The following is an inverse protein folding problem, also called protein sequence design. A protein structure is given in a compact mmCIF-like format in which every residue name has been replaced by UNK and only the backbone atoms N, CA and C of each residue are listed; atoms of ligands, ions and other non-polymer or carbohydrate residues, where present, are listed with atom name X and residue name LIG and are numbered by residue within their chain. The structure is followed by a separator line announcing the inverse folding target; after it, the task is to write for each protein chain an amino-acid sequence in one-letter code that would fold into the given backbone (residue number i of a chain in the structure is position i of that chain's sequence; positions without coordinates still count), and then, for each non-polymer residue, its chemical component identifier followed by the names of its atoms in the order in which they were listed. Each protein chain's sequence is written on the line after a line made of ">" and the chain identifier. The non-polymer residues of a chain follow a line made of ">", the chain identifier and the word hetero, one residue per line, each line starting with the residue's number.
data_IF_852163685463
#
_entry.id   IF_852163685463
#
_cell.length_a   1.000
_cell.length_b   1.000
_cell.length_c   1.000
_cell.angle_alpha   90.00
_cell.angle_beta   90.00
_cell.angle_gamma   90.00
#
_symmetry.space_group_name_H-M   'P 1'
#
loop_
_entity.id
_entity.type
_entity.pdbx_description
1 polymer ?
#
# COMPACT_ATOMS: atom_id res chain seq x y z
N UNK A 1 -41.60 5.23 -13.62
CA UNK A 1 -40.62 6.67 -13.43
C UNK A 1 -40.19 7.38 -12.17
N UNK A 2 -40.51 7.13 -11.07
CA UNK A 2 -39.23 7.88 -9.76
C UNK A 2 -38.54 6.74 -9.42
N UNK A 3 -38.28 5.32 -9.69
CA UNK A 3 -37.85 4.19 -9.33
C UNK A 3 -36.44 4.47 -10.77
N UNK A 4 -36.82 4.41 -11.48
CA UNK A 4 -35.79 5.33 -12.60
C UNK A 4 -34.82 6.36 -12.67
N UNK A 5 -35.73 7.16 -12.39
CA UNK A 5 -35.20 8.56 -11.77
C UNK A 5 -34.35 8.61 -10.89
N UNK A 6 -34.37 8.05 -9.48
CA UNK A 6 -33.17 8.16 -8.76
C UNK A 6 -32.34 6.84 -8.72
N UNK A 7 -32.30 5.82 -9.88
CA UNK A 7 -31.29 4.91 -10.47
C UNK A 7 -30.40 5.97 -10.99
N UNK A 8 -30.57 6.50 -11.86
CA UNK A 8 -30.09 7.17 -12.67
C UNK A 8 -29.37 8.29 -12.50
N UNK A 9 -30.27 9.19 -11.28
CA UNK A 9 -28.91 9.78 -10.49
C UNK A 9 -28.16 9.71 -9.66
N UNK A 10 -28.63 8.43 -9.00
CA UNK A 10 -27.16 7.44 -8.64
C UNK A 10 -26.00 7.25 -9.33
N UNK A 11 -25.85 7.01 -11.22
CA UNK A 11 -25.34 6.05 -12.02
C UNK A 11 -24.63 7.98 -11.88
N UNK A 12 -25.21 8.82 -12.18
CA UNK A 12 -24.51 9.72 -12.52
C UNK A 12 -23.73 10.41 -11.49
N UNK A 13 -24.32 10.41 -9.87
CA UNK A 13 -23.59 10.93 -9.28
C UNK A 13 -21.91 9.96 -8.86
N UNK A 14 -21.93 8.53 -9.46
CA UNK A 14 -21.22 7.27 -9.29
C UNK A 14 -19.81 7.78 -10.66
N UNK A 15 -20.71 8.31 -11.56
CA UNK A 15 -20.08 8.93 -12.40
C UNK A 15 -19.13 10.03 -12.50
N UNK A 16 -20.11 11.29 -11.78
CA UNK A 16 -19.07 12.34 -11.63
C UNK A 16 -18.22 12.18 -10.44
N UNK A 17 -18.29 11.12 -9.40
CA UNK A 17 -16.99 10.86 -8.71
C UNK A 17 -15.84 10.14 -9.68
N UNK A 18 -16.22 9.24 -9.95
CA UNK A 18 -15.10 8.78 -11.23
C UNK A 18 -14.48 9.98 -12.15
N UNK A 19 -15.06 10.88 -12.68
CA UNK A 19 -14.33 11.70 -13.83
C UNK A 19 -14.30 13.33 -13.43
N UNK A 20 -13.97 12.97 -11.82
CA UNK A 20 -12.81 14.26 -11.50
C UNK A 20 -11.63 13.93 -11.73
N UNK A 21 -11.11 15.18 -12.93
CA UNK A 21 -10.11 14.72 -12.80
C UNK A 21 -9.12 14.82 -11.53
N UNK A 22 -8.22 13.80 -11.14
CA UNK A 22 -7.57 13.83 -9.90
C UNK A 22 -6.45 14.20 -10.36
N UNK A 23 -6.07 15.74 -10.06
CA UNK A 23 -4.88 16.66 -11.03
C UNK A 23 -4.26 16.15 -9.47
N UNK A 24 -3.58 15.02 -9.72
CA UNK A 24 -2.29 15.52 -9.05
C UNK A 24 -0.74 15.82 -9.37
N UNK A 25 -0.94 16.85 -9.67
CA UNK A 25 0.36 18.00 -9.93
C UNK A 25 1.21 17.66 -8.80
N UNK A 26 2.27 16.42 -8.87
CA UNK A 26 3.38 16.45 -8.32
C UNK A 26 4.00 17.48 -8.13
N UNK A 27 3.65 18.20 -7.18
CA UNK A 27 4.33 19.18 -6.06
C UNK A 27 5.45 19.39 -5.41
N UNK A 28 6.77 19.85 -6.58
CA UNK A 28 8.54 19.04 -6.34
C UNK A 28 8.68 19.45 -5.30
N UNK A 29 9.50 19.21 -4.62
CA UNK A 29 10.17 19.77 -2.73
C UNK A 29 8.66 20.52 -2.06
N UNK A 30 7.84 19.81 -2.15
CA UNK A 30 6.43 20.08 -1.01
C UNK A 30 7.08 19.72 -0.12
N UNK A 31 6.73 20.36 1.03
CA UNK A 31 6.48 19.85 2.90
C UNK A 31 5.67 18.51 2.54
N UNK A 32 6.28 17.25 2.70
CA UNK A 32 5.53 16.12 3.98
C UNK A 32 5.00 16.34 5.29
N UNK A 33 3.89 16.20 5.23
CA UNK A 33 3.60 16.03 6.72
C UNK A 33 3.41 14.66 6.98
N UNK A 34 4.24 14.35 8.60
CA UNK A 34 3.91 12.93 9.06
C UNK A 34 3.24 12.87 10.00
N UNK A 35 2.43 12.55 10.31
CA UNK A 35 1.74 12.58 11.58
C UNK A 35 2.28 11.29 12.62
N UNK A 36 2.41 11.24 13.54
CA UNK A 36 2.45 9.79 14.49
C UNK A 36 1.99 9.43 15.94
N UNK A 37 1.44 8.22 15.60
CA UNK A 37 0.33 8.12 17.11
C UNK A 37 1.29 8.10 18.37
N UNK A 38 0.70 8.65 19.20
CA UNK A 38 1.03 8.43 20.80
C UNK A 38 -0.12 8.28 21.57
N UNK A 39 -1.54 8.59 20.75
CA UNK A 39 -3.07 8.33 21.28
C UNK A 39 -3.16 6.84 21.87
N UNK A 40 -2.67 5.69 21.40
CA UNK A 40 -3.41 4.71 21.16
C UNK A 40 -2.51 3.73 22.29
N UNK A 41 -1.40 4.43 23.08
CA UNK A 41 -1.03 3.32 24.05
C UNK A 41 0.77 3.64 23.44
N UNK A 42 0.94 3.50 22.50
CA UNK A 42 2.80 3.92 21.99
C UNK A 42 3.40 4.37 22.51
N UNK A 43 4.76 4.25 22.98
CA UNK A 43 5.68 4.61 23.70
C UNK A 43 6.49 5.78 22.89
N UNK A 44 6.94 6.86 23.30
CA UNK A 44 8.12 7.62 22.84
C UNK A 44 9.46 7.81 22.39
N UNK A 45 9.22 6.28 22.38
CA UNK A 45 11.51 5.72 22.64
C UNK A 45 11.68 6.11 21.44
N UNK A 46 12.88 6.94 20.74
CA UNK A 46 13.60 6.75 19.87
C UNK A 46 12.73 8.13 19.00
N UNK A 47 11.69 8.23 19.30
CA UNK A 47 10.96 9.40 18.25
C UNK A 47 11.66 10.67 18.36
N UNK A 48 11.90 11.16 19.33
CA UNK A 48 12.84 12.65 18.68
C UNK A 48 14.19 12.50 18.15
N UNK A 49 14.89 11.74 17.98
CA UNK A 49 15.93 10.92 17.22
C UNK A 49 15.42 10.65 15.62
N UNK A 50 13.82 10.26 15.69
CA UNK A 50 13.91 10.04 14.50
C UNK A 50 13.23 11.67 13.71
N UNK A 51 12.90 12.15 14.66
CA UNK A 51 11.99 13.43 14.32
C UNK A 51 13.03 14.54 13.98
N UNK A 52 14.23 14.75 15.26
CA UNK A 52 15.53 15.65 14.63
C UNK A 52 16.21 15.22 13.85
N UNK A 53 16.39 14.15 13.02
CA UNK A 53 17.86 13.29 12.50
C UNK A 53 16.81 13.78 10.84
N UNK A 54 15.48 13.24 10.69
CA UNK A 54 14.71 13.22 9.23
C UNK A 54 14.20 14.45 9.36
N UNK A 55 14.51 15.69 8.90
CA UNK A 55 14.18 17.01 9.20
C UNK A 55 13.42 17.24 7.48
N UNK A 56 14.14 16.54 6.41
CA UNK A 56 13.99 16.19 5.24
C UNK A 56 14.42 15.39 4.34
N UNK A 57 14.17 14.59 3.27
CA UNK A 57 14.47 13.89 2.52
C UNK A 57 14.78 13.78 0.95
N UNK A 58 15.97 13.35 0.50
CA UNK A 58 16.26 14.05 -0.85
C UNK A 58 15.61 12.77 -1.79
N UNK A 59 15.06 13.17 -2.89
CA UNK A 59 14.36 12.04 -3.82
C UNK A 59 14.50 13.28 -5.10
N UNK A 60 15.34 12.13 -6.24
CA UNK A 60 15.64 12.62 -7.55
C UNK A 60 16.39 13.88 -7.34
N UNK A 61 17.38 14.72 -6.81
CA UNK A 61 17.84 15.56 -6.31
C UNK A 61 16.78 16.80 -5.83
N UNK A 62 15.79 16.75 -5.37
CA UNK A 62 14.97 17.31 -4.66
C UNK A 62 14.51 17.05 -3.64
N UNK A 63 14.73 18.31 -2.51
CA UNK A 63 14.15 18.07 -1.44
C UNK A 63 12.74 18.34 -0.74
N UNK A 64 12.77 17.74 0.11
CA UNK A 64 10.94 17.34 0.97
C UNK A 64 11.34 17.79 2.19
N UNK A 65 10.98 18.96 2.43
CA UNK A 65 11.18 19.52 3.54
C UNK A 65 10.03 18.57 5.05
N UNK A 66 10.26 17.80 5.93
CA UNK A 66 9.75 16.84 6.96
C UNK A 66 9.06 17.65 7.92
N UNK A 67 7.60 17.75 7.72
CA UNK A 67 6.33 18.60 9.21
C UNK A 67 6.07 17.71 10.09
N UNK A 68 6.64 16.91 11.29
CA UNK A 68 6.36 16.19 12.25
C UNK A 68 5.39 17.01 12.71
N UNK A 69 4.06 15.71 12.81
CA UNK A 69 2.61 16.39 14.00
C UNK A 69 2.61 14.68 14.96
N UNK A 70 2.82 14.84 16.02
CA UNK A 70 2.62 14.10 17.19
C UNK A 70 1.20 13.92 17.50
N UNK A 71 0.40 12.84 17.43
CA UNK A 71 -1.18 12.70 18.31
C UNK A 71 -0.92 11.97 19.51
N UNK A 72 -1.02 12.51 20.37
CA UNK A 72 -0.54 13.00 21.36
C UNK A 72 -1.93 12.44 22.53
N UNK A 73 -1.22 11.90 24.06
CA UNK A 73 -2.69 10.99 24.48
C UNK A 73 -4.04 12.07 25.06
N UNK A 74 -4.51 11.95 24.38
CA UNK A 74 -6.12 12.14 24.74
C UNK A 74 -6.49 13.10 23.92
N UNK A 75 -6.06 13.21 22.17
CA UNK A 75 -6.32 13.50 21.13
C UNK A 75 -6.92 12.13 20.38
N UNK A 76 -7.78 12.38 19.57
CA UNK A 76 -8.60 11.67 18.35
C UNK A 76 -8.00 11.56 16.84
N UNK A 77 -7.93 10.54 16.19
CA UNK A 77 -7.28 10.55 15.01
C UNK A 77 -8.82 11.00 14.16
N UNK A 78 -8.70 12.35 13.49
CA UNK A 78 -9.69 12.38 13.00
C UNK A 78 -9.49 12.85 11.62
N UNK A 79 -10.93 13.36 10.70
CA UNK A 79 -10.42 13.88 9.36
C UNK A 79 -9.94 14.92 9.05
N UNK A 80 -10.62 16.30 9.81
CA UNK A 80 -9.61 17.41 10.37
C UNK A 80 -8.16 17.26 10.55
N UNK A 81 -7.54 16.32 11.60
CA UNK A 81 -6.09 16.16 11.94
C UNK A 81 -5.58 15.68 10.59
N UNK A 82 -6.08 14.54 9.65
CA UNK A 82 -5.68 14.00 8.93
C UNK A 82 -5.76 14.73 7.69
N UNK A 83 -6.24 15.93 7.23
CA UNK A 83 -6.15 16.52 6.19
C UNK A 83 -5.64 16.80 5.61
N UNK A 84 -4.57 16.98 6.34
CA UNK A 84 -2.58 17.53 5.89
C UNK A 84 -1.94 16.64 5.77
N UNK A 85 -2.31 15.52 6.08
CA UNK A 85 -1.20 14.39 6.37
C UNK A 85 -0.72 13.52 5.27
N UNK A 86 0.49 13.08 5.09
CA UNK A 86 0.84 12.69 4.12
C UNK A 86 0.95 11.10 4.22
N UNK A 87 1.97 11.01 5.66
CA UNK A 87 2.21 9.83 6.21
C UNK A 87 1.61 9.64 7.52
N UNK A 88 1.02 8.59 7.74
CA UNK A 88 0.65 8.52 9.32
C UNK A 88 1.43 6.89 9.49
N UNK A 89 2.01 7.28 10.67
CA UNK A 89 3.05 6.44 11.88
C UNK A 89 2.25 6.04 12.67
N UNK A 90 1.76 4.20 13.03
CA UNK A 90 1.22 3.99 14.34
C UNK A 90 2.26 2.69 14.70
N UNK A 91 2.56 3.41 16.01
CA UNK A 91 3.86 2.54 16.73
C UNK A 91 3.38 1.21 16.83
N UNK A 92 3.15 1.06 18.19
CA UNK A 92 2.87 -0.28 18.61
C UNK A 92 1.53 0.25 19.41
N UNK A 93 0.26 0.07 18.86
CA UNK A 93 -0.61 0.02 19.48
C UNK A 93 -1.09 -1.01 20.39
N UNK A 94 -1.54 -0.37 22.05
CA UNK A 94 -2.00 -1.11 22.97
C UNK A 94 -3.69 -0.99 23.25
N UNK A 95 -3.90 0.43 22.59
CA UNK A 95 -5.65 0.50 22.61
C UNK A 95 -6.25 1.04 21.09
N UNK A 96 -7.52 -0.06 21.54
CA UNK A 96 -8.54 -0.04 20.36
C UNK A 96 -8.79 1.70 19.86
N UNK A 97 -8.37 1.79 18.21
CA UNK A 97 -9.21 2.72 17.63
C UNK A 97 -10.91 2.83 17.95
N UNK A 98 -11.13 4.04 18.13
CA UNK A 98 -12.80 4.26 17.69
C UNK A 98 -13.35 3.96 16.26
N UNK A 99 -14.65 3.96 16.42
CA UNK A 99 -15.49 3.75 15.04
C UNK A 99 -14.89 4.48 13.90
N UNK A 100 -15.21 5.67 14.33
CA UNK A 100 -14.77 7.34 14.02
C UNK A 100 -13.53 7.43 13.76
N UNK A 101 -12.26 7.19 14.44
CA UNK A 101 -11.72 6.86 13.56
C UNK A 101 -10.44 6.20 12.97
N UNK A 102 -11.00 4.99 12.87
CA UNK A 102 -11.28 3.93 11.80
C UNK A 102 -11.95 4.40 10.16
N UNK A 103 -12.83 4.87 10.66
CA UNK A 103 -13.36 5.23 9.47
C UNK A 103 -12.53 6.45 8.88
N UNK A 104 -12.17 7.64 9.83
CA UNK A 104 -11.07 8.66 9.44
C UNK A 104 -9.87 8.00 8.82
N UNK A 105 -9.32 7.34 9.20
CA UNK A 105 -8.42 6.80 8.66
C UNK A 105 -8.25 5.62 7.04
N UNK A 106 -9.39 4.78 7.43
CA UNK A 106 -10.01 4.82 6.09
C UNK A 106 -10.20 5.58 5.27
N UNK A 107 -10.96 6.86 5.36
CA UNK A 107 -11.37 7.97 4.23
C UNK A 107 -9.83 8.50 3.65
N UNK A 108 -9.06 8.91 4.75
CA UNK A 108 -7.76 9.57 4.70
C UNK A 108 -7.03 8.62 3.11
N UNK A 109 -6.58 7.71 3.49
CA UNK A 109 -6.38 6.76 2.72
C UNK A 109 -6.74 6.51 1.62
N UNK A 110 -7.66 6.59 1.21
CA UNK A 110 -8.88 6.56 -0.15
C UNK A 110 -8.88 7.66 -0.65
N UNK A 111 -8.44 9.03 -0.30
CA UNK A 111 -7.73 9.89 -0.67
C UNK A 111 -6.48 9.79 -1.92
N UNK A 112 -5.77 8.54 -1.89
CA UNK A 112 -4.62 8.79 -2.42
C UNK A 112 -3.33 9.20 -2.27
N UNK A 113 -2.20 8.54 -2.98
CA UNK A 113 -0.94 9.44 -2.37
C UNK A 113 -0.51 9.26 -0.87
N UNK A 114 -1.21 8.21 -0.08
CA UNK A 114 -0.84 8.15 1.32
C UNK A 114 -0.38 6.88 1.59
N UNK A 115 1.26 6.98 2.70
CA UNK A 115 1.27 5.98 2.89
C UNK A 115 0.86 5.80 5.19
N UNK A 116 0.36 4.32 5.19
CA UNK A 116 -0.34 4.16 6.53
C UNK A 116 0.79 2.82 6.88
N UNK A 117 1.88 3.50 7.58
CA UNK A 117 2.48 2.38 8.26
C UNK A 117 2.24 2.45 10.06
N UNK A 118 1.95 0.82 9.99
CA UNK A 118 1.39 0.25 11.50
C UNK A 118 2.71 -0.76 11.63
N UNK A 119 2.80 -0.83 12.91
CA UNK A 119 3.46 -1.84 13.58
C UNK A 119 2.50 -2.65 14.95
N UNK A 120 3.22 -4.10 15.38
CA UNK A 120 2.62 -4.52 16.76
C UNK A 120 3.78 -5.13 16.72
N UNK A 121 3.56 -6.40 17.83
CA UNK A 121 4.32 -6.93 18.84
C UNK A 121 4.56 -8.01 18.43
N UNK A 122 5.21 -9.10 19.06
CA UNK A 122 4.93 -10.57 19.45
C UNK A 122 3.76 -10.75 20.29
N UNK A 123 3.38 -12.40 19.90
CA UNK A 123 2.34 -12.77 21.23
C UNK A 123 2.70 -12.76 22.46
N UNK A 124 3.78 -12.02 23.14
CA UNK A 124 5.00 -12.58 24.46
C UNK A 124 3.72 -11.07 25.15
N UNK A 125 3.76 -11.23 26.75
CA UNK A 125 3.28 -10.31 27.25
C UNK A 125 1.57 -9.77 27.06
N UNK A 126 2.10 -8.26 26.46
CA UNK A 126 0.41 -7.62 26.54
C UNK A 126 0.43 -7.32 24.61
N UNK A 127 1.24 -8.42 23.65
CA UNK A 127 1.74 -8.45 22.52
C UNK A 127 0.75 -8.97 21.65
N UNK A 128 -0.66 -9.96 22.35
CA UNK A 128 -1.75 -10.28 21.56
C UNK A 128 -2.72 -9.29 21.47
N UNK A 129 -3.01 -8.35 22.11
CA UNK A 129 -3.69 -7.25 22.14
C UNK A 129 -3.53 -5.88 21.30
N UNK A 130 -2.23 -5.52 20.83
CA UNK A 130 -1.54 -4.73 19.97
C UNK A 130 -1.77 -6.26 18.32
N UNK A 131 -1.25 -7.16 18.37
CA UNK A 131 -1.88 -7.86 17.40
C UNK A 131 -3.42 -7.70 16.73
N UNK A 132 -4.20 -8.02 18.01
CA UNK A 132 -5.76 -7.77 17.19
C UNK A 132 -5.98 -6.31 17.28
N UNK A 133 -5.38 -5.22 17.58
CA UNK A 133 -6.02 -4.12 17.15
C UNK A 133 -5.20 -3.52 15.95
N UNK A 134 -3.94 -4.21 15.73
CA UNK A 134 -3.36 -3.80 14.20
C UNK A 134 -4.17 -4.36 13.15
N UNK A 135 -4.83 -6.01 13.55
CA UNK A 135 -5.07 -6.55 12.54
C UNK A 135 -6.41 -6.06 12.32
N UNK A 136 -7.24 -5.81 13.26
CA UNK A 136 -8.50 -4.92 13.16
C UNK A 136 -8.78 -4.16 12.30
N UNK A 137 -7.73 -2.83 12.37
CA UNK A 137 -7.83 -1.72 11.59
C UNK A 137 -7.33 -1.97 10.20
N UNK A 138 -5.95 -3.25 9.67
CA UNK A 138 -5.53 -3.04 8.69
C UNK A 138 -6.66 -4.24 8.26
N UNK A 139 -7.74 -5.00 8.68
CA UNK A 139 -9.05 -5.76 8.16
C UNK A 139 -9.93 -4.13 7.36
N UNK A 140 -10.46 -2.74 8.53
CA UNK A 140 -11.47 -1.73 8.52
C UNK A 140 -10.73 -1.29 7.02
N UNK A 141 -9.44 -1.25 6.92
CA UNK A 141 -8.65 -0.74 5.50
C UNK A 141 -8.67 -1.56 4.43
N UNK A 142 -9.27 -2.57 4.18
CA UNK A 142 -9.38 -3.40 2.91
C UNK A 142 -7.92 -4.22 2.75
N UNK A 143 -7.25 -3.97 3.79
CA UNK A 143 -5.48 -4.55 3.15
C UNK A 143 -5.75 -5.88 4.14
N UNK A 144 -4.95 -6.64 2.81
CA UNK A 144 -4.75 -8.42 3.06
C UNK A 144 -3.86 -8.54 3.88
N UNK A 145 -2.41 -7.64 4.26
CA UNK A 145 -1.43 -7.80 5.34
C UNK A 145 -2.19 -8.45 6.57
N UNK A 146 -1.44 -8.39 7.54
CA UNK A 146 -2.09 -8.88 9.23
C UNK A 146 -0.69 -9.61 9.43
N UNK A 147 -1.00 -9.04 11.08
CA UNK A 147 0.54 -9.83 11.54
C UNK A 147 0.30 -11.45 12.73
N UNK A 148 1.02 -12.15 12.61
CA UNK A 148 0.87 -13.40 12.83
C UNK A 148 0.61 -13.43 14.78
N UNK A 149 -0.25 -14.57 14.93
CA UNK A 149 -0.13 -14.51 16.27
C UNK A 149 1.00 -15.37 17.03
N UNK A 150 1.63 -14.75 16.63
CA UNK A 150 2.97 -15.54 17.79
C UNK A 150 4.30 -14.70 17.15
N UNK A 151 5.37 -15.69 18.39
CA UNK A 151 6.59 -14.97 18.41
C UNK A 151 7.71 -15.07 17.19
N UNK A 152 8.70 -14.34 16.51
CA UNK A 152 9.63 -15.22 16.20
C UNK A 152 10.77 -15.14 16.56
N UNK A 153 11.85 -15.91 16.73
CA UNK A 153 12.75 -16.49 17.44
C UNK A 153 14.18 -16.89 16.99
N UNK A 154 14.98 -16.86 17.04
CA UNK A 154 16.05 -17.27 17.01
C UNK A 154 16.59 -18.58 17.87
N UNK A 155 18.04 -18.89 17.48
CA UNK A 155 18.36 -20.21 18.55
C UNK A 155 19.62 -19.19 19.47
N UNK A 156 19.25 -19.72 20.72
CA UNK A 156 20.19 -19.32 21.42
C UNK A 156 20.63 -20.05 23.06
N UNK A 157 21.56 -20.82 23.77
CA UNK A 157 22.90 -19.97 23.47
C UNK A 157 23.78 -20.27 21.63
N UNK A 158 23.47 -21.20 21.14
CA UNK A 158 23.87 -21.74 19.80
C UNK A 158 23.10 -20.62 18.60
N UNK A 159 23.79 -19.54 18.93
CA UNK A 159 23.40 -18.18 17.80
C UNK A 159 23.53 -18.84 16.41
N UNK A 160 22.63 -18.70 15.84
CA UNK A 160 23.06 -19.45 14.35
C UNK A 160 23.87 -17.95 13.74
N UNK A 161 24.46 -17.63 12.26
CA UNK A 161 24.56 -16.32 11.91
C UNK A 161 23.79 -16.35 10.21
N UNK A 162 23.52 -15.28 9.91
CA UNK A 162 23.56 -15.60 8.34
C UNK A 162 24.17 -14.49 7.60
N UNK A 163 24.85 -14.70 6.15
CA UNK A 163 25.67 -14.11 5.30
C UNK A 163 24.58 -13.32 4.92
N UNK A 164 25.00 -11.73 4.86
CA UNK A 164 24.26 -10.99 5.00
C UNK A 164 24.94 -9.95 3.94
N UNK A 165 25.35 -9.98 2.62
CA UNK A 165 25.86 -8.85 1.85
C UNK A 165 27.43 -9.13 1.87
N UNK A 166 27.78 -10.23 1.94
CA UNK A 166 29.22 -11.22 2.21
C UNK A 166 29.46 -10.98 3.42
N UNK A 167 29.31 -10.35 4.70
CA UNK A 167 29.15 -10.24 6.06
C UNK A 167 28.53 -11.36 7.05
N UNK A 168 29.29 -12.03 7.81
CA UNK A 168 28.20 -13.10 8.83
C UNK A 168 27.79 -11.76 10.08
N UNK A 169 26.52 -12.07 10.19
CA UNK A 169 25.97 -11.57 11.30
C UNK A 169 25.25 -12.90 12.21
N UNK A 170 25.36 -12.41 13.81
CA UNK A 170 24.23 -13.22 14.43
C UNK A 170 22.75 -13.36 13.81
N UNK A 171 22.23 -14.09 14.41
CA UNK A 171 20.65 -13.65 13.74
C UNK A 171 19.91 -13.58 15.09
N UNK A 172 20.35 -13.07 16.15
CA UNK A 172 19.99 -12.25 17.40
C UNK A 172 21.22 -11.84 17.97
N UNK A 173 20.94 -10.45 18.73
CA UNK A 173 21.62 -9.92 20.06
C UNK A 173 21.42 -10.16 21.17
N UNK A 174 22.46 -12.11 21.61
CA UNK A 174 22.35 -12.30 22.96
C UNK A 174 21.31 -12.89 23.79
N UNK A 175 20.35 -13.61 23.07
CA UNK A 175 18.65 -14.04 23.39
C UNK A 175 18.33 -14.25 21.99
N UNK A 176 17.39 -15.44 22.45
CA UNK A 176 16.28 -15.85 21.50
C UNK A 176 15.33 -14.77 20.80
N UNK A 177 15.02 -13.94 21.88
CA UNK A 177 13.89 -13.27 21.11
C UNK A 177 14.36 -11.80 20.55
N UNK A 178 15.88 -11.43 21.16
CA UNK A 178 16.09 -10.38 20.42
C UNK A 178 17.03 -10.64 18.72
N UNK A 179 15.87 -11.06 18.16
CA UNK A 179 16.14 -10.90 16.80
C UNK A 179 16.84 -9.99 15.87
N UNK A 180 17.88 -9.99 14.98
CA UNK A 180 18.14 -8.95 14.06
C UNK A 180 17.33 -9.89 12.96
N UNK A 181 16.83 -8.75 12.27
CA UNK A 181 16.33 -8.66 10.59
C UNK A 181 16.99 -8.51 9.92
N UNK A 182 16.93 -8.71 8.81
CA UNK A 182 17.83 -8.20 7.57
C UNK A 182 17.04 -7.39 6.18
N UNK A 183 17.24 -6.33 6.39
CA UNK A 183 16.88 -5.15 5.21
C UNK A 183 16.98 -6.19 3.46
N UNK A 184 15.81 -6.37 2.65
CA UNK A 184 16.20 -8.03 1.83
C UNK A 184 14.87 -7.73 0.70
N UNK A 185 14.63 -6.17 0.24
CA UNK A 185 13.16 -5.81 -0.01
C UNK A 185 13.14 -6.81 -1.79
N UNK A 186 11.64 -7.29 -1.72
CA UNK A 186 11.50 -7.49 -2.76
C UNK A 186 11.62 -6.43 -4.24
N UNK A 187 12.49 -7.02 -5.63
CA UNK A 187 13.03 -6.29 -6.49
C UNK A 187 11.76 -5.14 -7.05
N UNK A 188 10.93 -4.66 -6.43
CA UNK A 188 9.78 -4.19 -7.49
C UNK A 188 10.15 -2.76 -7.81
N UNK A 189 11.05 -2.25 -9.00
CA UNK A 189 11.70 -1.03 -9.70
C UNK A 189 10.34 -0.14 -9.89
N UNK A 190 9.78 -0.70 -10.41
CA UNK A 190 8.35 0.89 -10.63
C UNK A 190 7.86 1.35 -9.20
N UNK A 191 8.34 0.85 -7.85
CA UNK A 191 7.73 0.86 -6.66
C UNK A 191 9.30 1.84 -5.71
N UNK A 192 10.43 1.46 -6.46
CA UNK A 192 11.94 1.97 -6.10
C UNK A 192 12.64 1.59 -4.60
N UNK A 193 12.18 0.16 -4.79
CA UNK A 193 12.56 -0.79 -3.62
C UNK A 193 13.82 -0.83 -3.19
N UNK A 194 14.75 -0.48 -4.20
CA UNK A 194 16.19 -0.66 -4.34
C UNK A 194 16.45 0.72 -3.29
N UNK A 195 15.95 1.61 -3.40
CA UNK A 195 16.10 2.65 -2.34
C UNK A 195 15.78 1.90 -0.91
N UNK A 196 15.37 1.28 -0.29
CA UNK A 196 15.43 0.97 0.99
C UNK A 196 16.67 0.15 1.78
N UNK A 197 17.33 -0.23 0.22
CA UNK A 197 18.61 -0.98 0.68
C UNK A 197 19.72 -0.12 0.65
N UNK A 198 19.40 1.10 0.34
CA UNK A 198 20.26 1.86 -0.19
C UNK A 198 21.65 2.10 0.99
N UNK A 199 22.62 1.61 0.92
CA UNK A 199 24.09 1.98 2.25
C UNK A 199 23.56 1.36 3.70
N UNK A 200 22.58 0.17 3.32
CA UNK A 200 22.51 -0.72 4.26
C UNK A 200 23.43 -1.62 4.43
N UNK A 201 24.33 -2.14 5.37
CA UNK A 201 25.56 -3.17 5.36
C UNK A 201 25.78 -3.65 6.46
N UNK A 202 24.46 -3.77 7.58
CA UNK A 202 24.32 -4.12 9.16
C UNK A 202 22.63 -4.83 8.97
N UNK A 203 22.68 -5.67 9.54
CA UNK A 203 20.82 -5.99 10.29
C UNK A 203 20.08 -4.66 11.06
N UNK A 204 19.19 -4.88 11.15
CA UNK A 204 18.53 -4.19 12.03
C UNK A 204 17.78 -4.98 13.34
N UNK A 205 17.81 -4.45 14.44
CA UNK A 205 16.88 -5.45 15.49
C UNK A 205 15.60 -5.40 15.52
N UNK A 206 14.54 -6.31 15.86
CA UNK A 206 13.78 -6.72 16.22
C UNK A 206 13.63 -7.22 17.67
N UNK A 207 13.02 -6.74 18.51
CA UNK A 207 13.24 -7.18 19.62
C UNK A 207 12.04 -8.00 20.60
N UNK A 208 10.96 -7.90 19.87
CA UNK A 208 9.89 -8.66 20.43
C UNK A 208 8.91 -9.06 19.44
N UNK A 209 9.73 -9.41 18.48
CA UNK A 209 8.87 -9.91 16.82
C UNK A 209 7.73 -10.65 16.73
N UNK A 210 6.83 -10.46 16.00
CA UNK A 210 6.13 -11.15 15.05
C UNK A 210 6.38 -11.33 13.67
N UNK A 211 6.37 -11.76 12.82
CA UNK A 211 6.21 -11.76 11.36
C UNK A 211 4.82 -11.33 10.96
N UNK A 212 4.83 -11.12 9.81
CA UNK A 212 3.50 -10.48 8.46
C UNK A 212 3.23 -11.58 8.10
N UNK A 213 1.98 -11.85 7.77
CA UNK A 213 1.23 -13.01 6.97
C UNK A 213 -0.06 -12.62 6.04
N UNK A 214 -0.63 -13.14 5.19
CA UNK A 214 -1.73 -12.09 4.48
C UNK A 214 -3.36 -12.85 4.69
N UNK A 215 -4.24 -12.74 4.52
CA UNK A 215 -5.30 -13.22 4.24
C UNK A 215 -6.14 -12.71 2.88
N UNK A 216 -6.39 -14.17 2.02
CA UNK A 216 -7.27 -14.58 0.84
C UNK A 216 -8.51 -13.70 0.86
N UNK A 217 -9.16 -13.78 -0.11
CA UNK A 217 -10.93 -13.30 -0.71
C UNK A 217 -11.74 -14.25 -0.11
N UNK A 218 -11.30 -15.51 0.17
CA UNK A 218 -11.83 -16.20 1.29
C UNK A 218 -11.43 -16.35 2.67
N UNK A 219 -11.24 -15.49 3.14
CA UNK A 219 -10.94 -15.36 4.69
C UNK A 219 -9.66 -16.06 5.04
N UNK A 220 -8.93 -16.37 4.30
CA UNK A 220 -7.65 -17.40 4.77
C UNK A 220 -6.58 -17.28 4.89
N UNK A 221 -6.45 -17.17 5.67
CA UNK A 221 -4.57 -17.06 6.06
C UNK A 221 -3.66 -17.57 5.37
N UNK A 222 -2.76 -16.89 4.99
CA UNK A 222 -1.73 -16.93 4.39
C UNK A 222 -0.59 -17.05 4.31
N UNK A 223 0.75 -17.62 4.06
CA UNK A 223 2.53 -17.61 4.43
C UNK A 223 2.34 -16.54 3.07
N UNK A 224 3.26 -15.56 3.15
CA UNK A 224 3.85 -14.33 2.18
C UNK A 224 4.88 -14.76 1.76
N UNK A 225 6.22 -15.98 2.61
CA UNK A 225 7.27 -16.45 2.06
C UNK A 225 6.64 -17.51 0.87
N UNK A 226 5.78 -18.39 0.49
CA UNK A 226 5.17 -19.20 -0.15
C UNK A 226 4.28 -18.92 -1.16
N UNK A 227 3.22 -18.01 -0.86
CA UNK A 227 2.31 -17.31 -1.53
C UNK A 227 2.05 -16.12 -1.51
N UNK A 228 1.90 -15.33 -2.85
CA UNK A 228 1.85 -13.53 -3.19
C UNK A 228 0.41 -13.64 -4.09
N UNK A 229 0.19 -11.94 -3.65
CA UNK A 229 -0.99 -11.31 -4.22
C UNK A 229 -0.46 -10.18 -4.35
N UNK A 230 -1.02 -10.36 -5.64
CA UNK A 230 -0.72 -8.26 -6.55
C UNK A 230 -0.87 -7.19 -5.46
N UNK A 231 0.08 -6.56 -5.24
CA UNK A 231 0.62 -5.29 -4.43
C UNK A 231 1.57 -6.02 -3.42
N UNK A 232 1.49 -6.87 -2.90
CA UNK A 232 2.44 -7.84 -1.90
C UNK A 232 3.83 -6.94 -2.39
N UNK A 233 4.64 -6.59 -1.10
CA UNK A 233 6.17 -6.13 -1.50
C UNK A 233 6.74 -7.15 0.43
N UNK A 234 7.25 -8.00 -0.04
CA UNK A 234 8.35 -7.66 1.37
C UNK A 234 9.76 -7.24 1.40
N UNK A 235 9.41 -6.82 2.68
CA UNK A 235 10.89 -5.47 3.09
C UNK A 235 12.35 -5.97 3.85
N UNK A 236 11.71 -6.76 4.80
CA UNK A 236 12.62 -6.95 5.94
C UNK A 236 12.51 -8.40 5.88
N UNK A 237 13.47 -9.52 6.78
CA UNK A 237 13.29 -10.85 6.87
C UNK A 237 13.90 -11.04 8.13
N UNK A 238 13.57 -11.90 8.81
CA UNK A 238 14.07 -12.98 9.49
C UNK A 238 14.24 -14.25 8.90
N UNK A 239 16.02 -14.74 9.15
CA UNK A 239 16.71 -15.55 8.47
C UNK A 239 16.76 -16.40 9.52
N UNK A 240 17.07 -17.56 9.38
CA UNK A 240 17.39 -18.95 10.07
C UNK A 240 16.46 -18.78 11.84
N UNK A 241 15.34 -18.53 11.54
CA UNK A 241 13.98 -18.45 12.64
C UNK A 241 13.35 -19.84 12.78
N UNK A 242 12.41 -19.49 13.57
CA UNK A 242 11.92 -20.30 14.19
C UNK A 242 10.72 -19.52 14.87
N UNK A 243 8.94 -20.31 15.16
CA UNK A 243 8.10 -19.61 15.67
C UNK A 243 7.80 -20.35 17.28
N UNK A 244 7.08 -19.00 17.95
CA UNK A 244 7.22 -19.47 19.10
C UNK A 244 5.66 -19.30 19.58
N UNK A 245 5.09 -19.63 20.08
CA UNK A 245 3.44 -19.86 21.16
C UNK A 245 3.47 -19.54 22.05
N UNK A 246 3.46 -17.76 22.70
CA UNK A 246 3.66 -17.45 24.62
C UNK A 246 2.38 -17.38 24.66
N UNK A 247 1.28 -16.61 23.73
CA UNK A 247 -0.13 -16.69 24.90
C UNK A 247 -1.43 -16.84 23.51
N UNK A 248 -2.31 -17.58 23.83
CA UNK A 248 -3.19 -17.56 23.04
C UNK A 248 -3.67 -16.05 22.30
N UNK A 249 -4.35 -16.25 20.71
CA UNK A 249 -4.86 -17.47 19.99
C UNK A 249 -3.56 -17.70 19.65
N UNK A 250 -3.57 -19.46 19.13
CA UNK A 250 -2.51 -19.90 18.70
C UNK A 250 -2.08 -19.23 17.28
N UNK A 251 -0.42 -19.57 16.66
CA UNK A 251 -0.59 -19.12 15.32
C UNK A 251 -1.34 -19.94 13.86
N UNK A 252 -1.51 -18.42 13.26
CA UNK A 252 -2.65 -19.17 12.44
C UNK A 252 -1.83 -19.46 10.77
N UNK A 253 -0.92 -18.89 10.34
CA UNK A 253 -0.20 -19.72 9.27
C UNK A 253 0.54 -21.10 9.31
N UNK A 254 1.22 -20.70 10.96
CA UNK A 254 2.65 -21.75 11.18
C UNK A 254 2.71 -22.41 12.41
N UNK A 255 2.48 -23.51 11.93
CA UNK A 255 2.29 -24.55 13.39
C UNK A 255 3.35 -24.90 14.04
N UNK A 256 3.44 -24.85 15.37
CA UNK A 256 4.67 -25.47 16.10
C UNK A 256 5.62 -26.51 16.00
N UNK A 257 4.82 -27.69 15.47
CA UNK A 257 5.40 -28.99 15.13
C UNK A 257 6.47 -28.79 13.99
N UNK A 258 5.90 -28.39 12.86
CA UNK A 258 7.08 -28.01 11.53
C UNK A 258 7.91 -26.89 12.10
N UNK A 259 7.06 -25.03 12.26
CA UNK A 259 8.08 -24.08 12.27
C UNK A 259 8.56 -23.49 13.67
N UNK A 260 8.15 -24.04 14.82
CA UNK A 260 8.98 -24.33 16.16
C UNK A 260 10.29 -25.07 16.03
N UNK A 261 10.75 -24.64 17.84
CA UNK A 261 12.48 -25.16 17.33
C UNK A 261 12.73 -26.29 17.50
N UNK A 262 13.48 -26.63 16.61
CA UNK A 262 13.89 -28.49 16.39
C UNK A 262 12.57 -28.94 15.53
N UNK A 263 11.93 -28.19 15.46
CA UNK A 263 10.61 -28.99 13.96
C UNK A 263 11.72 -28.76 12.84
N UNK A 264 10.84 -29.73 11.58
CA UNK A 264 11.70 -29.52 10.14
C UNK A 264 11.83 -28.65 9.32
N UNK A 265 10.93 -27.55 10.03
CA UNK A 265 11.16 -26.18 9.45
C UNK A 265 11.79 -25.06 10.76
N UNK A 266 12.27 -25.54 11.74
CA UNK A 266 12.44 -24.36 12.72
C UNK A 266 14.14 -23.76 12.40
N UNK A 267 14.22 -23.38 10.94
CA UNK A 267 15.39 -22.54 10.48
C UNK A 267 14.62 -22.51 9.47
N UNK A 268 13.67 -21.50 9.26
CA UNK A 268 13.07 -20.97 8.47
C UNK A 268 13.36 -19.58 8.04
N UNK A 269 12.88 -18.67 7.52
CA UNK A 269 12.68 -17.50 6.70
C UNK A 269 11.36 -17.04 7.06
N UNK A 270 11.31 -15.68 7.81
CA UNK A 270 9.56 -14.79 7.80
C UNK A 270 9.68 -13.60 7.58
N UNK A 271 8.70 -13.17 6.92
CA UNK A 271 8.73 -11.60 6.85
C UNK A 271 8.19 -11.06 7.74
N UNK A 272 9.57 -9.85 8.16
CA UNK A 272 9.33 -8.93 9.42
C UNK A 272 8.30 -7.82 8.75
N UNK A 273 9.08 -7.19 7.81
CA UNK A 273 7.98 -6.29 7.09
C UNK A 273 7.77 -6.47 5.59
N UNK A 274 6.11 -6.11 5.36
CA UNK A 274 5.57 -5.98 4.61
C UNK A 274 4.66 -5.09 3.93
N UNK A 275 4.71 -4.43 2.75
CA UNK A 275 3.80 -3.51 1.94
C UNK A 275 2.71 -3.92 1.04
N UNK A 276 1.47 -3.38 1.09
CA UNK A 276 0.94 -3.78 0.01
C UNK A 276 0.31 -2.30 -0.68
N UNK A 277 0.56 -2.74 -1.58
CA UNK A 277 0.21 -0.91 -2.60
C UNK A 277 -0.66 -1.02 -3.42
N UNK A 278 -1.49 -0.03 -3.20
CA UNK A 278 -2.87 0.33 -3.61
C UNK A 278 -2.64 0.75 -5.24
N UNK A 279 -2.32 0.21 -6.19
CA UNK A 279 -2.41 0.97 -7.49
C UNK A 279 -3.27 1.65 -7.88
N UNK A 280 -3.96 2.00 -7.65
CA UNK A 280 -5.84 3.22 -8.18
C UNK A 280 -5.68 4.22 -7.56
N UNK A 281 -5.13 3.99 -6.41
CA UNK A 281 -5.23 5.20 -5.35
C UNK A 281 -3.49 5.84 -4.96
N UNK A 282 -2.59 4.98 -5.34
CA UNK A 282 -0.81 5.53 -4.99
C UNK A 282 -0.71 5.32 -3.95
N UNK A 283 -1.48 4.77 -3.07
CA UNK A 283 -1.38 4.44 -1.57
C UNK A 283 -0.90 3.02 -1.41
N UNK A 284 -0.48 3.03 0.04
CA UNK A 284 0.45 2.38 0.42
C UNK A 284 0.38 1.96 2.18
N UNK A 285 -0.04 0.61 2.93
CA UNK A 285 0.04 0.37 3.98
C UNK A 285 1.18 -0.69 4.11
N UNK A 286 2.08 -0.36 4.84
CA UNK A 286 3.17 -0.99 5.39
C UNK A 286 2.90 -1.43 6.91
N UNK A 287 2.93 -3.06 6.95
CA UNK A 287 3.00 -3.55 8.27
C UNK A 287 4.32 -4.24 8.53
N UNK A 288 4.19 -4.12 9.96
CA UNK A 288 5.63 -4.73 10.28
C UNK A 288 5.17 -5.27 11.72
N UNK A 289 6.30 -6.49 12.12
CA UNK A 289 6.00 -6.87 13.73
C UNK A 289 6.73 -6.97 14.48
N UNK A 290 7.74 -5.44 13.92
CA UNK A 290 8.31 -4.34 15.42
C UNK A 290 8.30 -3.15 15.05
N UNK A 291 8.30 -2.31 15.99
CA UNK A 291 7.82 -0.62 15.40
C UNK A 291 9.40 -0.10 15.44
N UNK A 292 9.16 1.46 14.03
CA UNK A 292 10.60 1.81 14.16
C UNK A 292 10.84 3.01 15.64
N UNK A 293 9.92 2.92 16.27
CA UNK A 293 9.74 3.80 17.71
C UNK A 293 9.15 3.06 18.10
N UNK A 294 8.98 3.44 19.92
CA UNK A 294 8.14 3.28 21.09
C UNK A 294 8.24 1.80 21.66
N UNK A 295 8.57 0.61 21.27
CA UNK A 295 8.66 -0.36 21.30
C UNK A 295 10.21 -0.53 22.77
N UNK A 296 10.33 -1.48 23.31
CA UNK A 296 11.32 -1.98 24.57
C UNK A 296 12.86 -1.56 23.76
N UNK A 297 13.02 -1.78 22.30
CA UNK A 297 14.24 -1.37 21.83
C UNK A 297 13.65 -1.80 20.01
N UNK A 298 13.28 -0.37 19.31
CA UNK A 298 12.58 -0.19 18.08
C UNK A 298 13.74 -0.55 16.91
N UNK A 299 13.60 -0.68 15.66
CA UNK A 299 13.85 -0.94 14.42
C UNK A 299 14.94 0.58 14.48
N UNK A 300 14.61 1.66 15.08
CA UNK A 300 15.96 2.71 14.93
C UNK A 300 17.41 2.38 15.89
N UNK A 301 17.27 1.30 16.72
CA UNK A 301 18.38 0.98 17.18
C UNK A 301 20.11 1.07 16.26
N UNK A 302 20.58 1.87 16.80
CA UNK A 302 22.19 1.70 16.27
C UNK A 302 23.42 0.71 16.42
N UNK A 303 23.04 0.14 17.77
CA UNK A 303 23.42 -1.12 18.16
C UNK A 303 22.53 -1.74 19.61
N UNK A 304 22.91 -3.10 19.25
CA UNK A 304 22.17 -3.81 20.99
C UNK A 304 22.91 -4.60 21.53
N UNK A 305 23.42 -4.86 22.64
CA UNK A 305 24.46 -6.22 23.35
C UNK A 305 25.48 -6.29 22.70
N UNK A 306 26.24 -5.31 21.37
CA UNK A 306 27.46 -5.49 20.91
C UNK A 306 26.95 -6.36 19.21
N UNK A 307 25.96 -6.35 18.98
CA UNK A 307 25.60 -5.91 17.63
C UNK A 307 25.46 -4.45 16.98
N UNK A 308 26.20 -4.11 15.72
CA UNK A 308 25.86 -3.06 15.20
C UNK A 308 25.02 -3.10 14.38
N UNK A 309 24.55 -2.00 14.12
CA UNK A 309 23.06 -2.23 13.69
C UNK A 309 22.75 -0.83 12.68
N UNK A 310 21.85 -0.91 11.19
CA UNK A 310 21.74 0.05 10.57
C UNK A 310 20.44 0.64 10.87
N UNK A 311 20.12 0.51 11.87
CA UNK A 311 18.81 1.50 12.35
C UNK A 311 18.27 2.72 11.65
N UNK A 312 18.78 3.63 12.09
CA UNK A 312 18.90 5.17 11.44
C UNK A 312 19.05 5.02 10.37
N UNK A 313 19.63 4.56 9.37
CA UNK A 313 19.75 4.06 7.72
C UNK A 313 18.23 3.82 7.16
N UNK A 314 18.13 2.55 7.83
CA UNK A 314 17.05 1.83 7.36
C UNK A 314 15.58 2.65 7.73
N UNK A 315 15.47 3.76 8.70
CA UNK A 315 14.32 4.17 8.80
C UNK A 315 14.72 5.62 7.47
N UNK A 316 15.49 5.71 7.86
CA UNK A 316 15.94 7.27 6.98
C UNK A 316 15.13 6.71 5.48
N UNK A 317 16.04 5.63 4.90
CA UNK A 317 15.85 5.35 3.78
C UNK A 317 13.95 5.03 3.59
N UNK A 318 13.46 4.15 4.54
CA UNK A 318 11.95 3.82 4.65
C UNK A 318 11.21 4.99 4.40
N UNK A 319 11.63 5.82 4.72
CA UNK A 319 10.62 7.55 5.10
C UNK A 319 11.37 8.17 3.43
N UNK A 320 12.10 8.35 3.01
CA UNK A 320 12.49 8.88 1.73
C UNK A 320 12.01 7.84 0.56
N UNK A 321 11.76 6.41 0.66
CA UNK A 321 10.97 5.31 -0.13
C UNK A 321 9.62 5.87 -0.31
N UNK A 322 8.43 5.97 1.16
CA UNK A 322 7.15 6.13 0.62
C UNK A 322 7.21 7.90 0.42
N UNK A 323 8.08 8.93 0.46
CA UNK A 323 7.74 10.47 -0.24
C UNK A 323 7.97 9.88 -1.73
N UNK A 324 9.49 9.31 -2.05
CA UNK A 324 9.41 8.93 -3.99
C UNK A 324 8.03 8.38 -3.67
N UNK A 325 7.30 7.28 -3.38
CA UNK A 325 6.12 6.50 -4.10
C UNK A 325 4.96 7.60 -4.13
N UNK A 326 4.73 8.39 -2.70
CA UNK A 326 3.67 9.13 -3.39
C UNK A 326 3.80 10.54 -3.68
N UNK A 327 5.21 11.28 -4.04
CA UNK A 327 5.21 12.19 -5.17
C UNK A 327 5.88 11.69 -6.68
N UNK A 328 5.75 10.51 -6.58
CA UNK A 328 5.97 9.47 -7.87
C UNK A 328 4.44 9.31 -8.47
N UNK A 329 3.73 9.96 -9.53
CA UNK A 329 2.27 9.52 -10.11
C UNK A 329 2.90 8.22 -11.18
N UNK A 330 2.16 7.14 -10.47
CA UNK A 330 2.34 6.00 -11.35
C UNK A 330 1.58 5.70 -12.91
N UNK A 331 2.04 6.10 -13.84
CA UNK A 331 1.54 5.94 -15.13
C UNK A 331 0.62 4.54 -15.49
N UNK A 332 -0.79 5.09 -15.63
CA UNK A 332 -1.53 3.66 -15.45
C UNK A 332 -1.39 3.70 -16.65
N UNK A 333 -1.10 2.63 -17.59
CA UNK A 333 -1.10 2.74 -18.64
C UNK A 333 -2.64 1.98 -18.61
N UNK A 334 -4.27 2.44 -19.51
CA UNK A 334 -5.16 1.91 -19.75
C UNK A 334 -5.27 1.09 -20.94
N UNK A 335 -5.24 -0.21 -20.81
CA UNK A 335 -5.38 -0.82 -22.33
C UNK A 335 -6.46 -1.17 -22.22
N UNK A 336 -7.65 -0.12 -22.83
CA UNK A 336 -8.81 -0.45 -23.39
C UNK A 336 -8.60 -1.34 -24.32
N UNK A 337 -9.41 -2.54 -23.91
CA UNK A 337 -9.87 -3.64 -25.38
C UNK A 337 -11.14 -3.47 -26.10
N UNK A 338 -11.31 -2.59 -27.07
CA UNK A 338 -12.32 -2.44 -28.07
C UNK A 338 -12.41 -3.90 -28.73
N UNK A 339 -13.78 -4.45 -28.45
CA UNK A 339 -13.95 -5.64 -28.90
C UNK A 339 -14.89 -5.02 -30.25
N UNK A 340 -14.36 -4.66 -31.77
CA UNK A 340 -14.97 -4.27 -32.52
C UNK A 340 -15.98 -5.18 -33.34
N UNK A 341 -17.16 -5.56 -33.23
CA UNK A 341 -17.88 -6.57 -33.96
C UNK A 341 -18.35 -5.97 -34.95
N UNK A 342 -17.58 -6.67 -36.69
CA UNK A 342 -18.32 -5.94 -37.79
C UNK A 342 -19.02 -7.77 -38.29
N UNK A 343 -20.36 -7.42 -38.58
CA UNK A 343 -21.24 -8.59 -39.42
C UNK A 343 -21.17 -7.83 -40.21
N UNK A 344 -20.99 -8.80 -41.24
CA UNK A 344 -20.64 -8.54 -43.34
C UNK A 344 -21.68 -9.76 -43.60
N UNK A 345 -23.18 -9.34 -44.42
CA UNK A 345 -23.84 -10.05 -44.54
C UNK A 345 -23.79 -10.45 -46.33
N UNK A 346 -23.28 -11.57 -46.73
CA UNK A 346 -23.46 -11.85 -48.18
C UNK A 346 -24.89 -12.37 -48.49
N UNK A 347 -25.16 -11.96 -49.24
CA UNK A 347 -26.76 -12.33 -50.16
C UNK A 347 -26.36 -13.15 -51.91
N UNK A 348 -26.41 -14.26 -51.75
CA UNK A 348 -26.11 -14.30 -53.13
C UNK A 348 -26.95 -14.91 -53.54
N UNK A 349 -27.88 -14.33 -54.50
CA UNK A 349 -28.96 -14.95 -55.41
C UNK A 349 -28.89 -15.93 -56.40
N UNK A 350 -28.71 -16.88 -56.66
CA UNK A 350 -28.42 -18.05 -57.87
C UNK A 350 -30.44 -18.11 -58.28
N UNK A 351 -30.61 -17.87 -59.47
CA UNK A 351 -31.97 -18.29 -60.00
C UNK A 351 -32.39 -19.85 -60.30
N UNK A 352 -32.60 -20.81 -58.99
CA UNK A 352 -33.52 -21.56 -59.17
C UNK A 352 -33.63 -21.92 -57.81
N UNK A 353 -34.43 -21.34 -56.66
CA UNK A 353 -35.35 -21.74 -55.61
C UNK A 353 -34.54 -22.71 -54.41
N UNK A 354 -33.35 -22.09 -54.16
CA UNK A 354 -32.74 -22.25 -52.44
C UNK A 354 -32.15 -20.56 -52.28
N UNK A 355 -32.44 -20.11 -50.96
CA UNK A 355 -32.14 -19.32 -50.29
C UNK A 355 -30.75 -19.70 -49.38
N UNK A 356 -30.02 -19.59 -49.44
CA UNK A 356 -28.58 -19.94 -48.56
C UNK A 356 -28.09 -18.76 -47.85
N UNK A 357 -27.97 -18.48 -46.43
CA UNK A 357 -27.34 -17.51 -45.95
C UNK A 357 -26.34 -17.96 -45.09
N UNK A 358 -25.40 -16.99 -45.63
CA UNK A 358 -23.75 -17.34 -44.93
C UNK A 358 -23.56 -16.68 -43.69
N UNK A 359 -23.40 -16.65 -42.72
CA UNK A 359 -23.03 -15.72 -41.79
C UNK A 359 -20.97 -15.87 -41.13
N UNK A 360 -20.57 -14.52 -41.62
CA UNK A 360 -19.07 -15.02 -41.23
C UNK A 360 -18.81 -14.05 -40.28
N UNK A 361 -17.95 -14.46 -38.96
CA UNK A 361 -17.39 -13.25 -38.46
C UNK A 361 -16.51 -13.60 -38.04
N UNK A 362 -16.20 -12.20 -37.93
CA UNK A 362 -14.68 -11.74 -37.97
C UNK A 362 -14.27 -11.04 -36.78
N UNK A 363 -13.18 -11.81 -36.49
CA UNK A 363 -12.74 -11.18 -34.37
C UNK A 363 -11.57 -10.68 -35.39
N UNK A 364 -11.50 -8.82 -34.92
CA UNK A 364 -10.16 -8.34 -34.89
C UNK A 364 -9.65 -7.65 -33.53
N UNK A 365 -8.58 -8.33 -33.27
CA UNK A 365 -8.22 -7.72 -31.97
C UNK A 365 -7.49 -6.30 -32.40
N UNK A 366 -7.63 -4.92 -31.80
CA UNK A 366 -7.01 -4.11 -32.61
C UNK A 366 -6.25 -3.34 -30.74
N UNK A 367 -5.01 -3.59 -31.12
CA UNK A 367 -4.35 -3.16 -30.04
C UNK A 367 -3.58 -1.70 -30.05
N UNK A 368 -4.53 -0.75 -29.15
CA UNK A 368 -3.84 0.74 -29.41
C UNK A 368 -3.07 0.69 -28.19
N UNK A 369 -1.96 1.36 -28.44
CA UNK A 369 -0.85 1.62 -27.18
C UNK A 369 -1.16 3.26 -26.92
N UNK A 370 -2.03 3.96 -26.07
CA UNK A 370 -2.70 5.54 -25.69
C UNK A 370 -0.83 5.62 -24.18
N UNK A 371 0.18 6.37 -24.70
CA UNK A 371 0.97 6.58 -24.25
C UNK A 371 0.32 8.14 -23.71
N UNK A 372 0.08 7.83 -22.71
CA UNK A 372 -0.62 9.90 -21.88
C UNK A 372 0.72 10.06 -21.14
N UNK A 373 1.96 10.40 -22.33
CA UNK A 373 2.84 11.58 -22.00
C UNK A 373 2.55 12.84 -21.24
N UNK A 374 2.30 12.86 -20.12
CA UNK A 374 2.26 14.32 -19.73
C UNK A 374 3.50 15.39 -20.26
N UNK A 375 3.66 15.65 -21.31
CA UNK A 375 4.75 16.54 -21.65
C UNK A 375 4.35 18.04 -20.94
N UNK A 376 5.01 18.55 -20.17
CA UNK A 376 5.07 19.80 -20.19
C UNK A 376 5.76 20.31 -20.78
N UNK A 377 4.71 21.17 -22.03
CA UNK A 377 5.71 21.79 -23.32
C UNK A 377 5.13 23.38 -22.47
N UNK A 378 6.72 24.03 -22.21
CA UNK A 378 6.30 25.58 -22.56
C UNK A 378 5.92 25.97 -24.17
N UNK A 379 5.03 26.54 -23.78
CA UNK A 379 4.47 27.08 -25.03
C UNK A 379 4.51 28.64 -25.24
N UNK A 380 5.84 29.19 -26.21
CA UNK A 380 5.68 30.53 -26.12
C UNK A 380 4.95 31.03 -27.01
N UNK A 381 4.09 31.95 -26.33
CA UNK A 381 2.73 32.19 -27.49
C UNK A 381 3.22 33.37 -28.44
N UNK A 382 2.87 33.06 -29.54
CA UNK A 382 2.59 33.55 -31.15
C UNK A 382 1.59 33.87 -31.34
N UNK A 383 0.62 35.26 -31.34
CA UNK A 383 -0.56 35.87 -30.59
C UNK A 383 -0.83 35.82 -32.38
N UNK A 384 -1.81 34.71 -32.59
CA UNK A 384 -2.65 34.38 -33.71
C UNK A 384 -4.29 34.14 -33.35
N UNK A 385 -5.09 35.10 -32.88
CA UNK A 385 -6.59 35.34 -32.45
C UNK A 385 -7.45 34.43 -33.46
N UNK A 386 -7.92 33.18 -32.98
CA UNK A 386 -9.25 32.83 -33.06
C UNK A 386 -9.64 32.42 -32.49
N UNK A 387 -10.95 32.55 -32.58
CA UNK A 387 -12.27 32.47 -31.61
C UNK A 387 -12.38 31.15 -30.55
N UNK A 388 -12.20 31.30 -29.40
CA UNK A 388 -12.38 30.41 -28.04
C UNK A 388 -13.82 29.72 -28.37
N UNK A 389 -14.06 28.70 -28.62
CA UNK A 389 -15.27 27.75 -28.16
C UNK A 389 -15.11 27.14 -26.64
N UNK A 390 -15.64 27.54 -25.43
CA UNK A 390 -15.10 27.15 -24.28
C UNK A 390 -16.01 25.72 -24.40
N UNK A 391 -15.59 25.07 -23.65
CA UNK A 391 -16.12 23.61 -23.21
C UNK A 391 -17.29 23.47 -22.91
N UNK A 392 -17.90 24.54 -22.30
CA UNK A 392 -19.95 24.87 -21.61
C UNK A 392 -20.20 24.43 -22.87
N UNK A 393 -20.46 24.55 -24.53
CA UNK A 393 -21.02 25.03 -25.39
C UNK A 393 -21.23 23.74 -25.89
N UNK A 394 -19.81 23.00 -25.92
CA UNK A 394 -20.31 21.32 -26.36
C UNK A 394 -21.09 20.27 -25.83
N UNK A 395 -20.44 21.05 -23.95
CA UNK A 395 -21.90 19.60 -23.32
C UNK A 395 -23.01 20.08 -23.45
N UNK A 396 -23.03 21.39 -23.77
CA UNK A 396 -24.80 21.99 -23.70
C UNK A 396 -25.45 21.38 -25.28
N UNK A 397 -24.61 21.38 -25.81
CA UNK A 397 -25.40 20.48 -27.03
C UNK A 397 -25.42 19.42 -27.87
N UNK A 398 -24.26 18.72 -26.99
CA UNK A 398 -24.78 16.64 -26.17
C UNK A 398 -26.13 16.76 -25.51
N UNK A 399 -26.29 17.80 -24.31
CA UNK A 399 -27.38 17.84 -23.81
C UNK A 399 -28.76 17.84 -24.54
N UNK A 400 -28.77 18.66 -24.87
CA UNK A 400 -29.58 19.05 -26.15
C UNK A 400 -30.16 18.21 -27.41
N UNK A 401 -29.06 17.02 -27.83
CA UNK A 401 -28.86 15.89 -28.50
C UNK A 401 -30.06 15.05 -27.82
N UNK A 402 -29.05 14.65 -26.41
CA UNK A 402 -29.96 13.25 -25.94
C UNK A 402 -31.48 13.87 -25.45
N UNK A 403 -32.08 15.05 -25.28
CA UNK A 403 -33.05 15.56 -24.88
C UNK A 403 -34.62 15.36 -25.76
N UNK A 404 -33.58 15.22 -27.04
CA UNK A 404 -34.47 15.32 -28.68
C UNK A 404 -34.68 13.79 -28.34
N UNK A 405 -33.31 13.09 -28.71
CA UNK A 405 -33.77 11.72 -28.35
C UNK A 405 -34.64 11.09 -28.09
N UNK A 406 -34.80 11.50 -26.48
CA UNK A 406 -35.46 11.10 -25.54
C UNK A 406 -36.75 11.45 -25.72
N UNK A 407 -37.22 12.43 -26.13
CA UNK A 407 -38.58 13.41 -26.40
C UNK A 407 -38.95 12.23 -27.73
N UNK A 408 -38.32 11.97 -28.81
CA UNK A 408 -38.71 11.53 -29.93
C UNK A 408 -38.79 10.09 -29.47
N UNK A 409 -38.58 9.36 -28.78
CA UNK A 409 -38.67 7.87 -28.45
C UNK A 409 -40.01 7.99 -27.37
N UNK A 410 -40.18 8.86 -26.52
CA UNK A 410 -41.34 8.97 -26.21
C UNK A 410 -43.08 9.40 -26.99
N UNK A 411 -42.65 10.03 -27.55
CA UNK A 411 -43.70 10.24 -29.09
C UNK A 411 -44.44 9.04 -29.69
N UNK A 412 -42.41 8.35 -29.75
CA UNK A 412 -43.07 6.87 -30.66
C UNK A 412 -43.82 5.99 -29.97
N UNK A 413 -44.33 5.97 -28.31
CA UNK A 413 -45.14 5.25 -28.14
C UNK A 413 -46.14 5.14 -27.31
N UNK A 414 -47.20 6.86 -28.14
CA UNK A 414 -48.76 6.97 -27.97
C UNK A 414 -48.91 6.31 -29.72
#
# INVERSE_FOLDING_TARGET
>A
MRKILVLGFIVLVLLALAMSPRSTVAQTGRTITIAVDLAHGESDRYLDFIQGNITSVIVDGVSYPINWVNITPGMSITSELLSGVDILLIGQPTVSFGPDEMEAIRTWLLTGNKVLYIAGDSDYGGGPASIDVVNSLLGYVDSKLRLEQAAVYTPYPDVRNYTYKGVEYPTNAKAYYRVVAFVEPDPVSLLYTYMLDEDVTKPIIMHGPTCVIWVDEAGNYRDPVSEIFPGLIRLVWFRRAYIGDNNPPAPYVYDLLSYGYGGPKGDSSFVGYAAEYFTQLNSMVVVAGESLYGDYEPAWSSSYYGVDLDGPKFVTNLVRWWVKVITTPLVTTVTETETVTTTETTTTTITEKITTTFTTTTTQTLTTTIVTTEKTTETTIITEKVPDYTSTTVVLVIAIIIIAILATRLLAKK
#
